data_IF_027930007105
#
_entry.id   IF_027930007105
#
_cell.length_a   1.000
_cell.length_b   1.000
_cell.length_c   1.000
_cell.angle_alpha   90.00
_cell.angle_beta   90.00
_cell.angle_gamma   90.00
#
_symmetry.space_group_name_H-M   'P 1'
#
loop_
_entity.id
_entity.type
_entity.pdbx_description
1 polymer ?
#
# COMPACT_ATOMS: atom_id res chain seq x y z
N UNK A 1 -27.83 -24.51 28.68
CA UNK A 1 -27.13 -23.56 27.84
C UNK A 1 -25.67 -23.12 28.15
N UNK A 2 -25.65 -23.84 29.46
CA UNK A 2 -23.90 -23.58 30.19
C UNK A 2 -22.88 -24.59 29.19
N UNK A 3 -22.83 -25.45 28.85
CA UNK A 3 -22.08 -26.45 28.55
C UNK A 3 -21.83 -25.95 26.98
N UNK A 4 -21.86 -24.86 26.70
CA UNK A 4 -21.38 -24.20 25.29
C UNK A 4 -20.17 -24.22 25.46
N UNK A 5 -18.89 -23.97 24.73
CA UNK A 5 -17.49 -23.93 24.81
C UNK A 5 -16.96 -22.04 24.66
N UNK A 6 -17.74 -21.75 23.90
CA UNK A 6 -18.13 -20.37 23.53
C UNK A 6 -18.35 -19.16 24.91
N UNK A 7 -19.81 -20.05 25.42
CA UNK A 7 -20.26 -19.04 26.62
C UNK A 7 -19.06 -19.14 27.46
N UNK A 8 -18.22 -19.80 27.96
CA UNK A 8 -17.29 -19.68 29.03
C UNK A 8 -16.21 -18.70 28.55
N UNK A 9 -15.64 -18.95 27.34
CA UNK A 9 -14.88 -17.47 26.70
C UNK A 9 -15.56 -16.24 26.50
N UNK A 10 -16.67 -16.38 26.44
CA UNK A 10 -17.60 -14.64 26.49
C UNK A 10 -17.58 -14.22 27.93
N UNK A 11 -17.81 -15.34 29.01
CA UNK A 11 -17.72 -15.17 30.38
C UNK A 11 -16.41 -14.49 30.90
N UNK A 12 -15.40 -15.15 30.11
CA UNK A 12 -13.87 -14.67 31.11
C UNK A 12 -13.50 -13.93 30.18
N UNK A 13 -14.08 -13.28 28.99
CA UNK A 13 -13.91 -11.65 28.48
C UNK A 13 -14.37 -10.53 29.42
N UNK A 14 -15.93 -11.01 29.40
CA UNK A 14 -16.37 -9.88 30.34
C UNK A 14 -15.72 -9.84 31.62
N UNK A 15 -15.52 -10.79 32.25
CA UNK A 15 -15.55 -10.58 33.82
C UNK A 15 -14.39 -10.34 34.31
N UNK A 16 -12.92 -10.50 33.05
CA UNK A 16 -11.66 -9.84 33.42
C UNK A 16 -11.37 -8.51 32.35
N UNK A 17 -12.11 -7.78 31.63
CA UNK A 17 -12.05 -6.63 30.70
C UNK A 17 -13.26 -5.73 30.97
N UNK A 18 -14.43 -6.27 31.23
CA UNK A 18 -15.76 -5.44 30.56
C UNK A 18 -15.88 -5.28 29.27
N UNK A 19 -15.71 -6.28 28.40
CA UNK A 19 -15.68 -6.34 27.23
C UNK A 19 -16.30 -7.52 26.76
N UNK A 20 -16.68 -7.91 25.23
CA UNK A 20 -17.50 -8.59 24.41
C UNK A 20 -19.25 -8.27 24.43
N UNK A 21 -19.70 -10.02 24.35
CA UNK A 21 -21.03 -9.60 24.17
C UNK A 21 -21.99 -9.59 25.30
N UNK A 22 -21.26 -9.98 26.43
CA UNK A 22 -21.87 -10.12 27.32
C UNK A 22 -21.85 -8.36 28.71
N UNK A 23 -21.15 -8.16 28.03
CA UNK A 23 -21.07 -6.33 28.62
C UNK A 23 -22.10 -6.01 29.20
N UNK A 24 -23.40 -5.95 27.75
CA UNK A 24 -24.08 -5.35 28.08
C UNK A 24 -25.74 -5.90 28.90
N UNK A 25 -25.73 -7.28 29.44
CA UNK A 25 -26.34 -8.04 30.26
C UNK A 25 -26.00 -8.10 31.45
N UNK A 26 -24.88 -6.93 31.90
CA UNK A 26 -23.80 -6.96 33.22
C UNK A 26 -23.11 -8.78 33.45
N UNK A 27 -21.59 -8.94 33.47
CA UNK A 27 -20.80 -9.37 33.79
C UNK A 27 -20.65 -10.49 34.45
N UNK A 28 -21.40 -9.98 35.93
CA UNK A 28 -21.94 -11.05 37.45
C UNK A 28 -22.26 -11.67 37.01
N UNK A 29 -24.27 -10.77 36.70
CA UNK A 29 -24.99 -11.29 36.46
C UNK A 29 -25.50 -12.76 35.03
N UNK A 30 -24.64 -12.26 34.48
CA UNK A 30 -24.67 -13.31 32.83
C UNK A 30 -23.80 -14.45 33.57
N UNK A 31 -23.16 -14.54 34.17
CA UNK A 31 -21.27 -15.32 34.36
C UNK A 31 -21.63 -16.09 35.98
N UNK A 32 -22.21 -15.47 36.88
CA UNK A 32 -22.48 -15.92 38.49
C UNK A 32 -22.86 -17.30 38.80
N UNK A 33 -23.80 -18.01 37.73
CA UNK A 33 -24.09 -19.63 37.73
C UNK A 33 -23.10 -20.55 37.76
N UNK A 34 -22.13 -20.27 36.83
CA UNK A 34 -21.26 -21.07 36.06
C UNK A 34 -20.08 -20.98 36.41
N UNK A 35 -19.10 -19.71 36.60
CA UNK A 35 -17.96 -19.36 36.52
C UNK A 35 -17.40 -18.36 37.46
N UNK A 36 -16.43 -18.54 38.34
CA UNK A 36 -16.34 -18.11 39.43
C UNK A 36 -14.75 -17.55 39.51
N UNK A 37 -14.62 -16.04 39.64
CA UNK A 37 -13.28 -15.42 38.78
C UNK A 37 -12.65 -14.76 39.71
N UNK A 38 -10.97 -15.15 39.45
CA UNK A 38 -9.85 -14.52 40.06
C UNK A 38 -9.36 -13.66 39.45
N UNK A 39 -8.88 -12.25 39.88
CA UNK A 39 -7.76 -11.43 38.62
C UNK A 39 -6.31 -11.62 39.27
N UNK A 40 -5.13 -12.07 38.74
CA UNK A 40 -4.24 -12.67 39.17
C UNK A 40 -3.05 -12.11 38.15
N UNK A 41 -1.93 -12.00 38.74
CA UNK A 41 -0.66 -11.38 38.29
C UNK A 41 -0.02 -11.73 37.37
N UNK A 42 -0.08 -13.74 37.94
CA UNK A 42 1.21 -13.99 37.57
C UNK A 42 0.96 -15.44 37.03
N UNK A 43 1.41 -16.24 35.84
CA UNK A 43 0.67 -17.38 35.45
C UNK A 43 -1.01 -17.63 34.46
N UNK A 44 -0.79 -18.19 33.61
CA UNK A 44 -1.89 -18.59 32.99
C UNK A 44 -1.88 -19.98 31.48
N UNK A 45 -2.48 -20.71 31.78
CA UNK A 45 -1.99 -22.06 30.48
C UNK A 45 -2.72 -21.89 29.63
N UNK A 46 -3.84 -21.01 29.74
CA UNK A 46 -4.95 -21.04 28.53
C UNK A 46 -4.75 -19.83 28.06
N UNK A 47 -4.80 -19.50 26.54
CA UNK A 47 -4.96 -18.11 25.99
C UNK A 47 -5.52 -18.00 24.42
N UNK A 48 -6.87 -17.28 24.61
CA UNK A 48 -7.65 -16.98 23.57
C UNK A 48 -7.81 -15.34 23.17
N UNK A 49 -8.23 -15.01 21.95
CA UNK A 49 -8.09 -13.93 21.36
C UNK A 49 -9.81 -13.51 21.78
N UNK A 50 -9.56 -12.01 22.25
CA UNK A 50 -10.84 -11.13 22.54
C UNK A 50 -11.80 -10.64 21.42
N UNK A 51 -12.96 -9.94 21.87
CA UNK A 51 -13.68 -8.97 20.91
C UNK A 51 -12.64 -8.26 19.59
N UNK A 52 -11.55 -7.70 20.47
CA UNK A 52 -10.86 -6.41 20.00
C UNK A 52 -9.17 -6.81 19.52
N UNK A 53 -9.08 -8.20 19.42
CA UNK A 53 -7.91 -8.90 18.97
C UNK A 53 -6.92 -8.76 19.85
N UNK A 54 -7.19 -8.50 21.07
CA UNK A 54 -5.90 -9.10 22.66
C UNK A 54 -6.40 -10.60 22.85
N UNK A 55 -5.02 -10.72 22.86
CA UNK A 55 -4.86 -12.27 23.58
C UNK A 55 -5.35 -11.71 25.05
N UNK A 56 -6.03 -12.67 25.68
CA UNK A 56 -6.22 -13.34 27.21
C UNK A 56 -5.65 -14.45 27.61
N UNK A 57 -5.33 -14.17 28.85
CA UNK A 57 -4.57 -15.47 29.31
C UNK A 57 -5.58 -15.57 30.40
N UNK A 58 -5.75 -17.11 30.58
CA UNK A 58 -6.32 -17.21 31.97
C UNK A 58 -6.03 -18.31 32.33
N UNK A 59 -6.63 -19.33 33.23
CA UNK A 59 -6.62 -20.68 33.76
C UNK A 59 -8.33 -21.12 34.43
N UNK A 60 -8.55 -22.34 33.70
CA UNK A 60 -9.85 -22.68 33.89
C UNK A 60 -9.96 -24.09 34.76
N UNK A 61 -10.54 -23.76 35.64
CA UNK A 61 -10.22 -25.55 36.95
C UNK A 61 -11.37 -25.49 37.17
N UNK A 62 -12.37 -27.27 37.36
CA UNK A 62 -13.81 -27.16 36.84
C UNK A 62 -13.77 -27.16 38.83
N UNK A 63 -14.99 -27.10 39.11
CA UNK A 63 -14.67 -27.06 40.77
C UNK A 63 -16.03 -28.26 40.86
N UNK A 64 -16.53 -28.62 42.38
CA UNK A 64 -17.38 -29.41 42.28
C UNK A 64 -18.40 -28.93 42.25
N UNK A 65 -19.46 -29.49 41.54
CA UNK A 65 -20.61 -29.22 40.79
C UNK A 65 -20.91 -29.53 39.17
N UNK A 66 -22.17 -29.66 38.79
CA UNK A 66 -22.13 -29.54 37.63
C UNK A 66 -21.80 -27.97 36.79
N UNK A 67 -21.34 -28.32 35.98
CA UNK A 67 -20.49 -27.48 34.89
C UNK A 67 -20.07 -25.83 35.63
N UNK A 68 -19.59 -25.89 36.75
CA UNK A 68 -19.18 -25.08 37.33
C UNK A 68 -17.77 -25.22 37.95
N UNK A 69 -17.69 -23.75 37.65
CA UNK A 69 -15.53 -23.34 37.26
C UNK A 69 -14.79 -22.67 37.90
N UNK A 70 -13.39 -22.07 38.47
CA UNK A 70 -12.74 -21.21 39.10
C UNK A 70 -11.85 -20.58 37.83
N UNK A 71 -11.86 -19.39 37.05
CA UNK A 71 -11.63 -19.05 36.62
C UNK A 71 -10.60 -17.86 36.95
N UNK A 72 -9.06 -18.04 36.60
CA UNK A 72 -8.16 -17.34 37.31
C UNK A 72 -7.79 -16.58 35.62
N UNK A 73 -8.02 -14.96 35.95
CA UNK A 73 -7.88 -14.53 34.72
C UNK A 73 -6.60 -13.45 35.23
N UNK A 74 -5.66 -13.31 34.07
CA UNK A 74 -4.41 -12.38 33.97
C UNK A 74 -4.99 -11.07 33.99
N UNK A 75 -4.95 -9.91 34.67
CA UNK A 75 -5.15 -9.04 34.62
C UNK A 75 -4.34 -7.50 33.36
N UNK A 76 -3.40 -8.39 33.00
CA UNK A 76 -2.80 -7.50 31.96
C UNK A 76 -3.17 -8.63 30.02
N UNK A 77 -4.23 -8.08 29.68
CA UNK A 77 -4.25 -8.52 28.20
C UNK A 77 -3.39 -7.76 27.45
N UNK A 78 -2.70 -8.83 26.39
CA UNK A 78 -1.33 -8.50 25.35
C UNK A 78 -2.77 -7.98 23.47
N UNK A 79 -2.07 -6.59 23.91
CA UNK A 79 -3.01 -6.02 22.36
C UNK A 79 -2.42 -5.89 21.43
N UNK A 80 -2.10 -6.09 20.45
CA UNK A 80 -1.06 -6.03 19.32
C UNK A 80 -0.97 -4.02 19.38
N UNK A 81 -0.05 -3.54 19.03
CA UNK A 81 0.06 -2.45 19.08
C UNK A 81 -0.48 -1.62 17.93
N UNK A 82 -1.37 -0.27 17.78
CA UNK A 82 -1.40 0.05 16.57
C UNK A 82 -0.72 0.65 15.53
N UNK A 83 -0.82 0.42 14.44
CA UNK A 83 0.40 0.58 13.48
C UNK A 83 0.66 2.80 13.48
N UNK A 84 1.96 2.83 13.52
CA UNK A 84 2.13 4.08 13.09
C UNK A 84 1.69 4.71 12.15
N UNK A 85 0.62 6.17 12.75
CA UNK A 85 -0.07 6.28 11.56
C UNK A 85 0.52 7.80 11.10
N UNK A 86 1.62 8.18 11.56
CA UNK A 86 2.73 9.27 11.07
C UNK A 86 3.29 8.15 9.69
N UNK A 87 3.89 7.14 10.35
CA UNK A 87 4.98 6.61 9.34
C UNK A 87 4.56 5.95 8.21
N UNK A 88 2.90 5.99 8.01
CA UNK A 88 1.91 5.34 6.78
C UNK A 88 1.89 6.66 6.13
N UNK A 89 1.53 8.17 6.64
CA UNK A 89 1.87 9.48 6.24
C UNK A 89 2.85 9.69 5.84
N UNK A 90 3.60 9.75 6.09
CA UNK A 90 5.02 9.72 5.68
C UNK A 90 5.66 9.34 4.55
N UNK A 91 5.42 7.92 4.86
CA UNK A 91 5.69 6.85 3.97
C UNK A 91 5.19 7.54 2.64
N UNK A 92 3.97 7.32 2.65
CA UNK A 92 3.15 7.27 1.57
C UNK A 92 3.39 8.87 0.11
N UNK A 93 3.80 10.15 1.41
CA UNK A 93 4.01 11.44 0.54
C UNK A 93 5.27 10.93 -0.15
N UNK A 94 6.06 10.88 1.16
CA UNK A 94 7.59 10.09 -0.08
C UNK A 94 7.37 9.63 -0.76
N UNK A 95 6.82 8.52 -0.95
CA UNK A 95 6.51 7.67 -2.12
C UNK A 95 6.30 8.47 -3.68
N UNK A 96 5.28 8.89 -3.27
CA UNK A 96 4.55 9.63 -4.64
C UNK A 96 5.44 11.06 -5.01
N UNK A 97 5.99 11.64 -3.66
CA UNK A 97 7.14 12.41 -4.54
C UNK A 97 8.13 12.07 -5.38
N UNK A 98 8.86 10.53 -5.05
CA UNK A 98 9.86 9.86 -5.59
C UNK A 98 9.46 9.42 -6.60
N UNK A 99 8.38 9.17 -6.85
CA UNK A 99 7.54 8.55 -8.62
C UNK A 99 7.83 9.89 -9.34
N UNK A 100 6.80 10.82 -8.96
CA UNK A 100 7.07 12.25 -9.29
C UNK A 100 8.28 12.58 -10.06
N UNK A 101 9.43 12.71 -9.36
CA UNK A 101 11.07 12.99 -9.45
C UNK A 101 11.52 12.23 -10.22
N UNK A 102 11.66 10.75 -10.68
CA UNK A 102 11.86 9.65 -11.24
C UNK A 102 10.80 10.14 -12.86
N UNK A 103 9.81 10.55 -12.72
CA UNK A 103 8.82 11.12 -13.99
C UNK A 103 10.02 12.17 -14.54
N UNK A 104 9.89 13.24 -13.66
CA UNK A 104 10.90 14.49 -14.34
C UNK A 104 12.28 14.32 -15.41
N UNK A 105 12.73 13.07 -14.54
CA UNK A 105 13.92 13.36 -14.43
C UNK A 105 14.44 12.52 -15.75
N UNK A 106 13.08 11.34 -16.24
CA UNK A 106 12.84 10.40 -17.49
C UNK A 106 12.66 11.59 -18.87
N UNK A 107 11.83 12.14 -18.42
CA UNK A 107 11.34 13.02 -18.91
C UNK A 107 12.47 14.05 -19.57
N UNK A 108 13.37 14.86 -19.04
CA UNK A 108 14.21 15.94 -18.69
C UNK A 108 15.46 14.69 -19.86
N UNK A 109 15.58 13.80 -19.42
CA UNK A 109 16.67 13.48 -19.85
C UNK A 109 16.25 12.57 -21.72
N UNK A 110 14.86 12.59 -22.01
CA UNK A 110 14.12 12.23 -22.85
C UNK A 110 14.50 14.04 -23.79
N UNK A 111 14.19 15.24 -23.76
CA UNK A 111 13.87 16.22 -23.93
C UNK A 111 15.30 16.62 -24.77
N UNK A 112 16.36 16.17 -23.83
CA UNK A 112 17.94 16.05 -23.70
C UNK A 112 18.40 15.76 -25.37
N UNK A 113 18.01 14.33 -25.27
CA UNK A 113 18.28 13.60 -26.59
C UNK A 113 17.95 14.39 -27.32
N UNK A 114 16.50 14.68 -27.51
CA UNK A 114 15.48 15.23 -28.86
C UNK A 114 16.32 16.77 -28.94
N UNK A 115 16.73 17.37 -28.19
CA UNK A 115 17.15 18.79 -28.37
C UNK A 115 18.58 18.33 -29.37
N UNK A 116 19.49 17.44 -29.13
CA UNK A 116 20.51 17.38 -29.49
C UNK A 116 20.53 16.89 -31.06
N UNK A 117 19.41 15.99 -31.05
CA UNK A 117 19.26 15.06 -32.21
C UNK A 117 18.72 16.43 -33.53
N UNK A 118 17.61 17.24 -32.90
CA UNK A 118 17.02 18.34 -33.29
C UNK A 118 18.24 19.17 -33.92
N UNK A 119 19.28 20.00 -32.96
CA UNK A 119 20.41 20.65 -33.73
C UNK A 119 21.29 19.78 -34.33
N UNK A 120 21.07 18.69 -34.10
CA UNK A 120 22.50 17.92 -35.23
C UNK A 120 21.61 18.17 -36.58
N UNK A 121 19.76 17.89 -37.05
CA UNK A 121 19.53 17.80 -37.84
C UNK A 121 19.43 19.29 -38.58
N UNK A 122 19.20 20.50 -37.46
CA UNK A 122 19.19 21.47 -37.87
C UNK A 122 20.76 22.22 -38.74
N UNK A 123 21.79 21.42 -38.50
CA UNK A 123 23.12 21.64 -39.01
C UNK A 123 23.11 21.23 -39.68
N UNK A 124 22.68 19.89 -40.44
CA UNK A 124 22.44 18.87 -41.68
C UNK A 124 21.65 19.67 -42.91
N UNK A 125 20.81 20.06 -42.62
CA UNK A 125 19.35 21.10 -43.33
C UNK A 125 20.23 22.17 -43.59
N UNK A 126 21.12 22.69 -42.75
CA UNK A 126 21.44 24.40 -43.19
C UNK A 126 22.93 23.57 -44.15
N UNK A 127 23.62 22.61 -44.26
CA UNK A 127 24.57 22.25 -44.89
C UNK A 127 24.10 21.46 -45.99
N UNK A 128 23.21 21.33 -46.19
CA UNK A 128 21.94 20.35 -47.70
C UNK A 128 21.93 21.57 -47.80
N UNK A 129 21.40 22.97 -47.93
CA UNK A 129 20.96 24.21 -48.71
C UNK A 129 22.42 24.53 -49.44
N UNK A 130 23.11 23.84 -49.46
CA UNK A 130 24.59 23.63 -50.62
C UNK A 130 25.12 22.75 -51.59
N UNK A 131 23.53 22.35 -52.17
CA UNK A 131 23.91 22.36 -54.00
C UNK A 131 23.21 22.98 -54.73
N UNK A 132 22.66 24.05 -54.47
CA UNK A 132 22.39 25.13 -55.48
C UNK A 132 23.38 25.40 -56.47
N UNK A 133 24.58 25.07 -56.16
CA UNK A 133 25.57 25.57 -57.14
C UNK A 133 25.64 23.94 -58.01
N UNK A 134 25.37 24.58 -59.39
CA UNK A 134 25.63 23.55 -60.72
C UNK A 134 26.29 22.49 -60.25
N UNK A 135 26.11 21.06 -60.02
CA UNK A 135 27.36 19.88 -60.38
C UNK A 135 27.93 20.31 -61.39
N UNK A 136 29.18 20.28 -61.27
CA UNK A 136 30.22 20.39 -62.43
C UNK A 136 30.34 19.29 -62.96
N UNK A 137 29.85 18.38 -62.91
CA UNK A 137 30.04 17.09 -63.36
C UNK A 137 28.24 16.59 -64.19
N UNK A 138 27.34 17.83 -63.85
CA UNK A 138 25.53 17.79 -64.73
C UNK A 138 25.88 18.72 -65.20
N UNK A 139 25.97 18.13 -66.90
CA UNK A 139 25.45 19.53 -67.97
C UNK A 139 24.16 18.96 -68.47
N UNK A 140 23.46 20.06 -67.92
CA UNK A 140 22.26 19.93 -68.76
C UNK A 140 22.37 19.40 -70.21
N UNK A 141 21.66 19.23 -70.41
CA UNK A 141 21.38 18.77 -72.15
C UNK A 141 20.25 19.66 -72.53
N UNK A 142 20.25 20.80 -72.60
CA UNK A 142 19.81 22.26 -73.22
C UNK A 142 20.21 22.03 -75.07
N UNK A 143 19.59 21.10 -75.05
CA UNK A 143 19.65 21.36 -77.10
C UNK A 143 19.31 22.64 -77.50
N UNK A 144 19.90 23.52 -77.68
CA UNK A 144 19.32 24.82 -78.03
C UNK A 144 19.09 24.76 -79.65
N UNK A 145 18.10 24.53 -80.44
CA UNK A 145 17.95 24.52 -81.72
C UNK A 145 17.49 25.44 -82.64
N UNK A 146 18.92 26.09 -82.69
CA UNK A 146 18.14 27.58 -83.94
C UNK A 146 17.23 27.23 -84.63
N UNK A 147 16.47 27.60 -84.96
CA UNK A 147 15.37 27.63 -86.31
C UNK A 147 16.00 28.66 -87.35
N UNK A 148 16.51 28.42 -88.19
CA UNK A 148 17.21 29.38 -89.38
C UNK A 148 16.28 29.81 -90.69
N UNK A 149 14.85 29.13 -90.41
CA UNK A 149 13.80 29.71 -91.09
C UNK A 149 12.91 30.94 -90.17
N UNK A 150 13.30 31.19 -89.13
CA UNK A 150 12.33 32.25 -88.78
C UNK A 150 12.96 33.16 -88.50
N UNK A 151 12.85 34.23 -89.67
CA UNK A 151 13.06 35.71 -89.82
C UNK A 151 11.62 36.52 -89.12
N UNK A 152 12.04 36.69 -87.65
CA UNK A 152 11.12 37.82 -87.17
C UNK A 152 10.30 38.47 -87.84
N UNK A 153 9.26 38.17 -88.75
CA UNK A 153 7.93 39.19 -89.40
C UNK A 153 6.79 38.96 -88.38
#
# INVERSE_FOLDING_TARGET
MDSNPMYKLNCIECLGFESGPFKKKNCSVACSKSIYHEMVDQFAKCQQKDTERCWIRFNLDQLVGEDYYKAEILKQRDCPEPPSVIAIIGGSIASVALIGILLLMLVKLLMMKDLKEFRKFENEKKKSKWAEADNPLFQTATTTVSNPTFTGE
#
